data_IF_525138216879
#
_entry.id   IF_525138216879
#
_cell.length_a   1.000
_cell.length_b   1.000
_cell.length_c   1.000
_cell.angle_alpha   90.00
_cell.angle_beta   90.00
_cell.angle_gamma   90.00
#
_symmetry.space_group_name_H-M   'P 1'
#
loop_
_entity.id
_entity.type
_entity.pdbx_description
1 polymer ?
#
# COMPACT_ATOMS: atom_id res chain seq x y z
N UNK A 1 -6.50 5.83 -25.95
CA UNK A 1 -7.71 6.06 -24.92
C UNK A 1 -7.60 5.59 -23.73
N UNK A 2 -7.90 7.10 -22.60
CA UNK A 2 -7.32 6.84 -21.49
C UNK A 2 -8.26 5.79 -20.81
N UNK A 3 -7.69 4.97 -19.89
CA UNK A 3 -8.50 4.18 -18.88
C UNK A 3 -9.59 5.00 -17.98
N UNK A 4 -10.90 4.58 -18.52
CA UNK A 4 -11.44 5.48 -17.34
C UNK A 4 -11.60 4.84 -15.82
N UNK A 5 -10.92 5.54 -14.99
CA UNK A 5 -10.98 4.67 -13.50
C UNK A 5 -11.92 6.33 -12.52
N UNK A 6 -12.40 5.53 -11.37
CA UNK A 6 -13.01 6.66 -10.84
C UNK A 6 -12.47 6.17 -9.22
N UNK A 7 -11.87 7.63 -8.59
CA UNK A 7 -11.31 7.79 -7.78
C UNK A 7 -11.62 6.93 -6.68
N UNK A 8 -10.99 6.39 -5.50
CA UNK A 8 -11.01 5.40 -4.99
C UNK A 8 -11.99 5.94 -3.57
N UNK A 9 -11.75 7.04 -2.99
CA UNK A 9 -12.55 7.38 -2.00
C UNK A 9 -14.56 7.58 -2.91
N UNK A 10 -14.52 8.12 -3.77
CA UNK A 10 -15.99 8.35 -4.74
C UNK A 10 -16.30 6.45 -5.16
N UNK A 11 -15.39 6.18 -5.25
CA UNK A 11 -15.84 4.24 -5.74
C UNK A 11 -16.28 4.08 -4.10
N UNK A 12 -15.81 4.03 -3.51
CA UNK A 12 -16.43 3.63 -2.42
C UNK A 12 -17.60 4.00 -1.48
N UNK A 13 -17.87 5.26 -1.66
CA UNK A 13 -19.38 6.01 -1.13
C UNK A 13 -20.39 5.24 -2.15
N UNK A 14 -20.52 5.22 -3.63
CA UNK A 14 -21.61 4.73 -4.63
C UNK A 14 -21.61 2.77 -4.08
N UNK A 15 -20.06 2.15 -4.33
CA UNK A 15 -20.30 0.79 -4.82
C UNK A 15 -20.91 0.21 -3.50
N UNK A 16 -21.51 -1.32 -4.15
CA UNK A 16 -21.91 -1.85 -3.44
C UNK A 16 -20.92 -2.74 -2.29
N UNK A 17 -21.18 -3.28 -1.52
CA UNK A 17 -20.30 -3.73 -0.06
C UNK A 17 -19.33 -4.92 -0.98
N UNK A 18 -20.02 -5.69 -1.83
CA UNK A 18 -18.60 -6.90 -2.66
C UNK A 18 -18.01 -6.20 -3.32
N UNK A 19 -18.28 -4.82 -3.71
CA UNK A 19 -17.55 -4.30 -4.63
C UNK A 19 -16.40 -3.65 -4.47
N UNK A 20 -17.00 -2.73 -3.20
CA UNK A 20 -16.02 -2.27 -2.26
C UNK A 20 -14.63 -2.73 -1.58
N UNK A 21 -14.95 -4.11 -1.14
CA UNK A 21 -14.51 -5.26 -0.49
C UNK A 21 -13.54 -5.60 -1.84
N UNK A 22 -13.49 -5.90 -2.57
CA UNK A 22 -12.89 -6.24 -4.05
C UNK A 22 -12.04 -5.24 -4.14
N UNK A 23 -12.18 -4.21 -4.60
CA UNK A 23 -11.47 -2.95 -4.63
C UNK A 23 -10.24 -2.43 -3.37
N UNK A 24 -10.71 -2.71 -2.45
CA UNK A 24 -9.97 -2.56 -1.76
C UNK A 24 -8.95 -4.09 -1.13
N UNK A 25 -9.39 -5.06 -1.66
CA UNK A 25 -8.24 -5.72 -1.63
C UNK A 25 -6.94 -5.51 -3.23
N UNK A 26 -7.78 -5.25 -4.08
CA UNK A 26 -6.90 -5.28 -5.49
C UNK A 26 -6.16 -3.81 -4.81
N UNK A 27 -6.46 -3.17 -4.04
CA UNK A 27 -5.76 -2.08 -3.75
C UNK A 27 -4.36 -1.96 -2.75
N UNK A 28 -4.48 -2.89 -2.02
CA UNK A 28 -3.69 -3.79 -1.04
C UNK A 28 -2.89 -4.58 -2.31
N UNK A 29 -2.96 -5.17 -3.19
CA UNK A 29 -2.42 -5.63 -4.52
C UNK A 29 -1.53 -4.65 -5.29
N UNK A 30 -2.28 -3.64 -5.77
CA UNK A 30 -1.94 -2.62 -6.36
C UNK A 30 -0.13 -2.04 -5.91
N UNK A 31 -0.76 -1.71 -4.59
CA UNK A 31 0.36 -1.26 -3.71
C UNK A 31 1.66 -2.24 -3.41
N UNK A 32 1.70 -3.61 -3.20
CA UNK A 32 2.30 -4.38 -3.65
C UNK A 32 3.41 -4.62 -5.22
N UNK A 33 2.34 -4.22 -6.72
CA UNK A 33 2.96 -4.34 -7.09
C UNK A 33 3.86 -3.32 -7.81
N UNK A 34 3.47 -2.05 -7.26
CA UNK A 34 4.33 -0.75 -7.12
C UNK A 34 5.09 -1.35 -6.36
N UNK A 35 5.56 -1.56 -5.30
CA UNK A 35 6.79 -1.41 -4.83
C UNK A 35 7.50 -2.55 -5.20
N UNK A 36 7.12 -3.69 -5.82
CA UNK A 36 8.03 -4.40 -6.72
C UNK A 36 8.57 -4.41 -7.78
N UNK A 37 7.73 -2.92 -8.24
CA UNK A 37 8.38 -2.00 -9.39
C UNK A 37 9.24 -0.93 -8.67
N UNK A 38 9.68 -1.43 -8.20
CA UNK A 38 10.63 -0.11 -7.29
C UNK A 38 9.91 1.07 -7.55
N UNK A 39 8.43 1.37 -7.72
CA UNK A 39 7.18 3.04 -7.57
C UNK A 39 6.99 2.55 -6.27
N UNK A 40 7.45 3.54 -5.47
CA UNK A 40 6.61 3.93 -3.63
C UNK A 40 5.55 5.22 -4.00
N UNK A 41 4.37 4.67 -3.87
CA UNK A 41 3.65 6.11 -3.17
C UNK A 41 4.12 7.08 -2.10
N UNK A 42 4.44 8.61 -1.74
CA UNK A 42 4.83 8.81 -0.60
C UNK A 42 3.77 9.22 0.67
N UNK A 43 2.14 8.85 0.31
CA UNK A 43 1.75 9.83 0.78
C UNK A 43 0.63 8.32 1.42
N UNK A 44 0.56 7.52 0.27
CA UNK A 44 -0.30 6.35 0.72
C UNK A 44 -1.77 6.41 0.71
N UNK A 45 -2.27 7.40 0.14
CA UNK A 45 -3.53 8.43 0.44
C UNK A 45 -4.43 7.28 -0.62
N UNK A 46 -5.77 7.33 0.11
CA UNK A 46 -6.83 6.41 -1.74
C UNK A 46 -7.02 7.56 -2.49
N UNK A 47 -6.98 8.79 -2.01
CA UNK A 47 -6.90 9.77 -3.14
C UNK A 47 -6.24 9.65 -4.66
N UNK A 48 -4.79 9.06 -4.33
CA UNK A 48 -3.76 8.17 -4.98
C UNK A 48 -4.15 7.25 -6.11
N UNK A 49 -5.56 6.73 -5.80
CA UNK A 49 -5.58 5.66 -6.66
C UNK A 49 -7.08 5.39 -7.47
N UNK A 50 -6.95 4.85 -8.33
CA UNK A 50 -8.37 4.90 -9.10
C UNK A 50 -8.80 3.53 -9.41
N UNK A 51 -10.30 3.67 -9.74
CA UNK A 51 -10.79 2.14 -9.88
C UNK A 51 -11.34 1.38 -11.01
N UNK A 52 -11.26 0.54 -11.69
CA UNK A 52 -11.68 0.64 -12.99
C UNK A 52 -13.10 0.01 -13.08
N UNK A 53 -13.78 -0.51 -14.23
CA UNK A 53 -15.04 -0.62 -14.15
C UNK A 53 -15.33 -2.33 -13.67
N UNK A 54 -13.78 -3.17 -14.12
CA UNK A 54 -13.54 -4.35 -13.85
C UNK A 54 -12.85 -4.12 -11.93
N UNK A 55 -13.02 -3.37 -11.53
CA UNK A 55 -12.57 -3.58 -10.12
C UNK A 55 -10.95 -3.64 -9.94
N UNK A 56 -10.28 -3.04 -10.96
CA UNK A 56 -8.69 -3.02 -10.99
C UNK A 56 -8.28 -1.82 -10.73
N UNK A 57 -7.60 -1.55 -9.33
CA UNK A 57 -6.95 -0.58 -8.94
C UNK A 57 -5.59 -0.43 -9.61
N UNK A 58 -5.43 1.42 -9.49
CA UNK A 58 -4.07 1.97 -10.42
C UNK A 58 -3.47 3.23 -9.65
N UNK A 59 -2.20 3.30 -9.23
CA UNK A 59 -1.87 4.78 -9.07
C UNK A 59 -2.05 5.59 -10.36
N UNK A 60 -2.33 6.58 -9.85
CA UNK A 60 -2.64 7.79 -10.78
C UNK A 60 -1.60 8.91 -10.79
N UNK A 61 -1.50 9.18 -9.34
CA UNK A 61 -0.54 10.45 -9.36
C UNK A 61 0.93 10.02 -9.21
N UNK A 62 1.37 10.16 -9.93
CA UNK A 62 2.87 10.14 -10.71
C UNK A 62 3.90 11.15 -10.54
N UNK A 63 3.31 12.50 -9.38
CA UNK A 63 4.32 13.59 -9.08
C UNK A 63 4.35 13.62 -7.37
N UNK A 64 3.62 12.54 -6.87
CA UNK A 64 4.47 11.84 -5.50
C UNK A 64 4.90 10.39 -5.56
N UNK A 65 5.67 10.00 -6.01
CA UNK A 65 6.42 8.91 -6.62
C UNK A 65 7.65 8.95 -5.97
N UNK A 66 8.30 7.99 -5.31
CA UNK A 66 9.78 7.63 -5.24
C UNK A 66 10.13 6.44 -5.66
N UNK A 67 11.51 5.95 -6.04
CA UNK A 67 12.12 4.77 -5.74
C UNK A 67 12.44 4.02 -4.55
N UNK A 68 11.03 2.79 -4.79
CA UNK A 68 11.51 2.16 -3.08
C UNK A 68 12.93 2.08 -2.38
N UNK A 69 13.75 1.46 -3.25
CA UNK A 69 14.94 1.37 -2.46
C UNK A 69 15.81 3.15 -2.29
N UNK A 70 15.08 3.82 -2.26
CA UNK A 70 15.48 4.95 -1.44
C UNK A 70 14.47 5.91 -0.26
N UNK A 71 13.36 5.15 -0.23
CA UNK A 71 13.06 5.33 1.12
C UNK A 71 13.48 4.70 2.28
N UNK A 72 13.47 5.52 3.15
CA UNK A 72 13.88 4.43 4.73
C UNK A 72 12.53 4.06 5.54
N UNK A 73 12.67 2.74 5.48
CA UNK A 73 11.79 2.23 6.25
C UNK A 73 12.37 2.05 8.06
N UNK A 74 11.43 2.32 8.60
CA UNK A 74 11.41 2.73 10.27
C UNK A 74 9.70 2.01 10.69
N UNK A 75 10.08 2.01 12.30
CA UNK A 75 8.88 1.65 12.87
C UNK A 75 9.01 3.00 14.26
N UNK A 76 7.89 2.77 14.86
CA UNK A 76 7.13 3.59 16.32
C UNK A 76 6.84 2.11 16.84
N UNK A 77 6.67 1.11 16.78
CA UNK A 77 6.11 -0.26 17.40
C UNK A 77 7.40 -0.10 18.71
N UNK A 78 6.67 -0.22 19.70
CA UNK A 78 7.63 -0.69 21.01
C UNK A 78 8.00 1.32 21.29
N UNK A 79 7.41 1.75 20.70
CA UNK A 79 7.57 3.72 21.60
C UNK A 79 6.62 3.54 22.50
N UNK A 80 6.21 3.86 23.77
CA UNK A 80 5.23 4.73 24.44
C UNK A 80 4.28 6.07 24.40
N UNK A 81 3.22 6.29 24.27
CA UNK A 81 2.93 7.37 23.88
C UNK A 81 3.14 8.60 24.78
N UNK A 82 3.99 9.28 25.02
CA UNK A 82 4.36 10.56 26.18
C UNK A 82 5.97 10.14 26.54
N UNK A 83 6.38 9.04 25.89
CA UNK A 83 8.12 9.10 25.72
C UNK A 83 8.45 10.94 24.95
N UNK A 84 9.57 11.57 25.54
CA UNK A 84 9.51 12.61 25.45
C UNK A 84 10.50 12.33 24.46
N UNK A 85 11.53 11.69 23.95
CA UNK A 85 12.32 11.10 22.74
C UNK A 85 11.67 11.08 21.43
N UNK A 86 12.20 11.96 20.83
CA UNK A 86 11.79 12.57 19.67
C UNK A 86 12.57 11.43 18.43
N UNK A 87 12.29 10.19 17.87
CA UNK A 87 12.70 9.29 16.87
C UNK A 87 14.23 9.80 16.18
N UNK A 88 14.78 9.03 16.65
CA UNK A 88 16.51 9.59 15.34
C UNK A 88 15.48 9.54 14.04
N UNK A 89 15.02 9.24 13.25
CA UNK A 89 14.59 8.97 12.46
C UNK A 89 13.50 9.94 11.80
N UNK A 90 13.36 11.23 13.03
CA UNK A 90 12.52 12.38 12.83
C UNK A 90 13.69 13.34 11.81
N UNK A 91 14.54 13.10 12.20
CA UNK A 91 15.69 14.16 11.18
C UNK A 91 16.78 13.81 10.40
N UNK A 92 16.08 12.60 9.72
CA UNK A 92 16.53 11.95 8.42
C UNK A 92 16.02 12.33 7.59
N UNK A 93 16.90 13.22 6.73
CA UNK A 93 16.58 13.96 5.83
C UNK A 93 15.93 12.86 4.53
N UNK A 94 14.61 13.05 3.59
CA UNK A 94 14.69 12.32 2.44
C UNK A 94 13.11 11.60 2.96
N UNK A 95 12.75 10.28 2.30
CA UNK A 95 11.49 9.92 2.45
C UNK A 95 11.59 8.86 3.39
N UNK A 96 11.38 9.16 5.00
CA UNK A 96 11.16 8.09 6.40
C UNK A 96 9.24 7.77 5.66
N UNK A 97 9.50 6.11 6.04
CA UNK A 97 8.07 5.91 5.88
C UNK A 97 8.17 4.67 7.16
N UNK A 98 6.72 4.83 7.58
CA UNK A 98 6.09 3.94 8.91
C UNK A 98 5.21 2.56 8.32
N UNK A 99 5.10 1.34 8.10
CA UNK A 99 4.84 0.72 7.53
C UNK A 99 3.32 0.48 8.19
N UNK A 100 3.14 0.35 9.52
CA UNK A 100 2.39 0.48 10.36
C UNK A 100 1.07 1.58 10.55
N UNK A 101 1.61 2.52 9.46
CA UNK A 101 0.29 3.73 9.68
C UNK A 101 0.09 3.71 8.36
N UNK A 102 0.50 2.85 6.98
CA UNK A 102 -0.34 2.14 6.18
C UNK A 102 -1.73 2.39 5.72
N UNK A 103 -2.85 1.82 6.81
CA UNK A 103 -4.12 1.64 7.07
C UNK A 103 -4.73 3.08 7.66
N UNK A 104 -4.24 3.85 8.01
CA UNK A 104 -4.37 5.26 8.12
C UNK A 104 -4.37 6.04 6.94
N UNK A 105 -3.25 5.77 6.51
CA UNK A 105 -2.97 6.89 5.46
C UNK A 105 -3.62 6.96 4.64
N UNK A 106 -4.54 5.31 4.19
CA UNK A 106 -5.33 5.18 3.16
C UNK A 106 -6.29 6.13 3.24
N UNK A 107 -6.52 6.30 4.71
CA UNK A 107 -7.80 7.54 4.63
C UNK A 107 -9.60 6.52 3.93
N UNK A 108 -9.40 5.19 4.34
CA UNK A 108 -10.29 4.50 4.48
C UNK A 108 -11.24 4.77 5.67
N UNK A 109 -12.67 5.49 4.95
CA UNK A 109 -13.25 5.64 6.95
C UNK A 109 -14.43 4.45 7.01
N UNK A 110 -14.51 3.29 6.37
CA UNK A 110 -15.23 2.51 6.40
C UNK A 110 -14.41 1.58 7.63
N UNK A 111 -14.81 1.20 9.06
CA UNK A 111 -14.30 0.43 9.46
C UNK A 111 -14.33 -1.44 9.40
N UNK A 112 -15.55 -1.45 8.37
CA UNK A 112 -15.33 -3.57 7.37
C UNK A 112 -14.50 -3.48 6.63
N UNK A 113 -13.98 -2.27 5.66
CA UNK A 113 -13.29 -2.57 5.07
C UNK A 113 -11.93 -2.29 5.37
N UNK A 114 -11.14 -1.20 6.37
CA UNK A 114 -9.95 -1.12 6.94
C UNK A 114 -9.98 -2.32 7.47
N UNK A 115 -10.40 -3.63 7.95
CA UNK A 115 -10.58 -4.85 8.88
C UNK A 115 -10.08 -5.87 7.77
N UNK A 116 -11.39 -5.60 6.40
CA UNK A 116 -10.82 -6.74 5.46
C UNK A 116 -9.58 -6.19 4.67
N UNK A 117 -8.97 -5.00 4.55
CA UNK A 117 -7.57 -4.55 3.93
C UNK A 117 -6.42 -5.37 4.75
N UNK A 118 -6.50 -5.32 6.26
CA UNK A 118 -5.66 -6.02 7.53
C UNK A 118 -5.39 -7.53 7.04
N UNK A 119 -6.83 -8.06 7.08
CA UNK A 119 -7.10 -9.50 6.34
C UNK A 119 -6.51 -9.70 5.35
N UNK A 120 -6.62 -9.04 4.69
CA UNK A 120 -5.31 -10.06 3.20
C UNK A 120 -4.37 -8.98 2.96
N UNK A 121 -3.97 -8.22 3.82
CA UNK A 121 -2.34 -7.67 3.41
C UNK A 121 -2.17 -6.76 4.75
N UNK A 122 -2.25 -7.83 6.06
CA UNK A 122 -1.22 -7.39 7.09
C UNK A 122 0.39 -7.31 7.34
N UNK A 123 0.79 -7.67 5.84
CA UNK A 123 2.13 -7.82 5.58
C UNK A 123 3.00 -6.38 4.92
N UNK A 124 1.65 -5.59 4.52
CA UNK A 124 1.77 -4.57 4.07
C UNK A 124 2.32 -3.39 5.65
N UNK A 125 1.68 -3.73 6.81
CA UNK A 125 1.53 -2.96 7.91
C UNK A 125 3.37 -3.42 8.76
N UNK A 126 4.16 -4.23 7.98
CA UNK A 126 5.59 -5.15 8.42
C UNK A 126 6.56 -4.40 8.01
N UNK A 127 7.30 -3.40 8.64
CA UNK A 127 8.92 -3.33 8.08
C UNK A 127 9.39 -4.50 7.30
N UNK A 128 9.40 -5.41 7.66
CA UNK A 128 10.08 -6.74 7.06
C UNK A 128 9.84 -7.04 5.79
N UNK A 129 8.31 -6.98 5.53
CA UNK A 129 7.81 -7.11 3.94
C UNK A 129 8.89 -5.58 2.83
N UNK A 130 8.79 -4.62 3.35
CA UNK A 130 9.51 -3.69 1.97
C UNK A 130 10.66 -3.69 2.51
N UNK A 131 11.74 -4.24 3.63
CA UNK A 131 13.06 -4.86 3.67
C UNK A 131 13.32 -5.85 2.96
N UNK A 132 12.89 -6.67 2.67
CA UNK A 132 12.53 -7.71 1.95
C UNK A 132 12.27 -7.32 0.21
N UNK A 133 11.62 -6.51 -0.16
CA UNK A 133 11.37 -5.95 -1.51
C UNK A 133 12.90 -5.44 -1.80
N UNK A 134 12.59 -4.34 -1.05
CA UNK A 134 13.95 -3.50 -1.05
C UNK A 134 14.99 -4.12 -1.26
N UNK A 135 15.27 -5.06 -0.59
CA UNK A 135 16.61 -6.44 -0.46
C UNK A 135 17.01 -6.89 -2.26
N UNK A 136 15.63 -7.18 -2.24
CA UNK A 136 15.28 -8.21 -3.39
C UNK A 136 15.67 -7.06 -4.94
N UNK A 137 15.06 -5.97 -4.67
CA UNK A 137 15.06 -4.91 -6.21
C UNK A 137 16.56 -4.36 -6.21
N UNK A 138 17.50 -4.23 -4.74
CA UNK A 138 19.12 -4.29 -4.82
C UNK A 138 19.58 -5.04 -5.17
N UNK A 139 19.09 -6.39 -5.23
CA UNK A 139 20.10 -7.90 -5.85
C UNK A 139 19.44 -8.29 -7.19
N UNK A 140 18.88 -7.11 -7.95
CA UNK A 140 18.54 -7.17 -9.20
C UNK A 140 17.29 -8.12 -9.17
N UNK A 141 16.47 -8.02 -8.55
CA UNK A 141 15.63 -9.93 -8.60
C UNK A 141 14.30 -8.88 -8.94
N UNK A 142 13.72 -9.44 -9.58
CA UNK A 142 11.97 -8.81 -9.89
C UNK A 142 11.44 -10.31 -8.90
N UNK A 143 10.74 -9.09 -7.46
CA UNK A 143 9.90 -9.68 -6.30
C UNK A 143 8.87 -10.36 -6.94
N UNK A 144 8.62 -11.51 -6.61
CA UNK A 144 7.03 -11.91 -6.88
C UNK A 144 6.04 -11.70 -6.18
N UNK A 145 5.83 -11.31 -6.37
CA UNK A 145 3.88 -10.52 -5.91
C UNK A 145 3.25 -11.24 -6.43
N UNK A 146 2.40 -12.29 -5.39
CA UNK A 146 1.45 -12.96 -6.12
C UNK A 146 -0.22 -11.94 -5.99
N UNK A 147 -0.73 -11.85 -7.30
CA UNK A 147 -1.88 -10.82 -7.19
C UNK A 147 -3.29 -11.61 -7.12
N UNK A 148 -3.25 -13.43 -6.81
CA UNK A 148 -4.13 -14.20 -6.33
C UNK A 148 -4.42 -14.63 -5.51
N UNK A 149 -5.78 -14.33 -4.98
CA UNK A 149 -6.10 -15.12 -3.60
C UNK A 149 -6.09 -16.95 -3.77
N UNK A 150 -5.03 -17.27 -2.47
CA UNK A 150 -4.84 -18.86 -3.04
C UNK A 150 -5.30 -19.15 -3.68
N UNK A 151 -7.07 -19.43 -3.03
CA UNK A 151 -8.01 -20.29 -3.78
C UNK A 151 -7.97 -20.26 -5.32
N UNK A 152 -7.22 -18.84 -6.16
CA UNK A 152 -7.54 -18.83 -7.64
C UNK A 152 -5.93 -19.01 -8.06
N UNK A 153 -4.98 -19.45 -6.79
CA UNK A 153 -3.93 -19.90 -8.04
C UNK A 153 -4.18 -21.06 -8.51
N UNK A 154 -3.47 -21.27 -10.08
CA UNK A 154 -3.07 -22.56 -10.43
C UNK A 154 -2.38 -23.60 -10.30
N UNK A 155 -2.47 -24.45 -9.31
CA UNK A 155 -1.44 -25.35 -9.13
C UNK A 155 -0.73 -25.69 -9.40
N UNK A 156 0.59 -25.40 -10.10
CA UNK A 156 1.82 -25.84 -11.13
C UNK A 156 1.96 -27.41 -10.84
#
# INVERSE_FOLDING_TARGET
MQLKVTPLPIFLQTASKAEAATAVANLGYCIKNNAAANIFNRDLDGRNYGVSKILKVYLFDYDAVEQLTDVKIRTNLGRLEGEEDIPDWFFEDGVVFLPEEVEAGLRIEDRSLRNHFREHHSDLLKTSYWEGIQNSLRDGRVPRISTYAEERRLVR
#
